data_IF_464972675369
#
_entry.id   IF_464972675369
#
_cell.length_a   1.000
_cell.length_b   1.000
_cell.length_c   1.000
_cell.angle_alpha   90.00
_cell.angle_beta   90.00
_cell.angle_gamma   90.00
#
_symmetry.space_group_name_H-M   'P 1'
#
loop_
_entity.id
_entity.type
_entity.pdbx_description
1 polymer ?
#
# COMPACT_ATOMS: atom_id res chain seq x y z
N UNK A 1 4.31 10.59 -7.02
CA UNK A 1 4.08 12.14 -7.31
C UNK A 1 5.71 13.20 -6.64
N UNK A 2 6.16 13.75 -7.52
CA UNK A 2 7.28 14.06 -6.41
C UNK A 2 6.53 15.61 -5.99
N UNK A 3 8.01 15.63 -5.16
CA UNK A 3 7.04 16.88 -4.05
C UNK A 3 8.02 17.19 -2.98
N UNK A 4 7.70 18.10 -2.38
CA UNK A 4 8.20 18.36 -0.59
C UNK A 4 7.25 17.71 0.16
N UNK A 5 7.71 17.96 1.27
CA UNK A 5 6.48 16.66 1.92
C UNK A 5 7.24 17.14 3.76
N UNK A 6 6.32 17.11 4.07
CA UNK A 6 6.46 17.42 5.75
C UNK A 6 6.23 15.78 6.45
N UNK A 7 7.16 15.41 7.27
CA UNK A 7 7.13 13.87 8.22
C UNK A 7 7.04 14.41 9.37
N UNK A 8 5.83 13.12 9.75
CA UNK A 8 5.28 13.53 11.28
C UNK A 8 5.08 12.07 11.68
N UNK A 9 5.24 12.12 12.81
CA UNK A 9 4.51 10.52 13.25
C UNK A 9 3.12 10.03 13.03
N UNK A 10 2.97 8.86 12.62
CA UNK A 10 1.85 8.14 11.99
C UNK A 10 0.92 8.26 13.46
N UNK A 11 -0.65 8.47 13.06
CA UNK A 11 -1.51 8.53 14.38
C UNK A 11 -1.97 6.89 14.22
N UNK A 12 -2.19 6.55 15.95
CA UNK A 12 -2.29 5.22 16.12
C UNK A 12 -3.53 4.90 15.03
N UNK A 13 -4.50 5.53 14.96
CA UNK A 13 -5.39 4.93 13.75
C UNK A 13 -5.42 5.77 12.58
N UNK A 14 -4.75 5.54 11.66
CA UNK A 14 -4.46 6.44 10.65
C UNK A 14 -6.35 6.27 9.38
N UNK A 15 -6.72 7.52 8.84
CA UNK A 15 -7.01 7.53 8.11
C UNK A 15 -7.30 7.29 6.83
N UNK A 16 -8.27 7.33 5.92
CA UNK A 16 -8.08 6.31 4.58
C UNK A 16 -7.14 8.18 3.84
N UNK A 17 -6.44 7.62 2.71
CA UNK A 17 -5.38 9.22 1.83
C UNK A 17 -4.56 9.37 2.62
N UNK A 18 -4.34 9.30 3.85
CA UNK A 18 -2.88 9.45 4.56
C UNK A 18 -1.94 8.97 3.56
N UNK A 19 -1.10 9.81 3.23
CA UNK A 19 0.26 9.07 2.66
C UNK A 19 1.54 8.81 3.59
N UNK A 20 1.58 7.50 3.88
CA UNK A 20 2.85 6.60 4.90
C UNK A 20 3.72 6.63 4.35
N UNK A 21 4.88 6.43 5.03
CA UNK A 21 6.49 5.88 4.61
C UNK A 21 6.72 4.15 5.38
N UNK A 22 6.76 3.45 4.78
CA UNK A 22 7.49 2.42 5.19
C UNK A 22 8.80 1.36 4.62
N UNK A 23 9.30 0.70 5.57
CA UNK A 23 10.61 0.39 4.86
C UNK A 23 10.10 -0.74 3.36
N UNK A 24 10.53 -1.48 2.50
CA UNK A 24 10.48 -2.89 1.69
C UNK A 24 9.68 -3.96 2.66
N UNK A 25 8.73 -4.01 1.89
CA UNK A 25 8.25 -5.64 3.31
C UNK A 25 9.14 -6.77 2.53
N UNK A 26 9.89 -7.25 3.46
CA UNK A 26 10.67 -8.74 2.74
C UNK A 26 10.14 -9.75 2.15
N UNK A 27 8.41 -10.05 1.96
CA UNK A 27 8.19 -10.50 0.33
C UNK A 27 8.17 -9.72 -0.44
N UNK A 28 8.72 -8.36 -0.90
CA UNK A 28 8.83 -8.03 -2.20
C UNK A 28 10.29 -7.43 -2.04
N UNK A 29 11.28 -7.87 -1.50
CA UNK A 29 12.51 -7.57 -1.48
C UNK A 29 13.26 -7.81 -3.10
N UNK A 30 13.28 -8.96 -3.54
CA UNK A 30 13.32 -9.84 -4.47
C UNK A 30 12.96 -8.84 -5.76
N UNK A 31 12.33 -8.23 -5.80
CA UNK A 31 11.69 -7.11 -7.03
C UNK A 31 11.68 -5.59 -6.74
N UNK A 32 11.99 -5.18 -5.21
CA UNK A 32 12.46 -3.83 -5.41
C UNK A 32 13.51 -3.67 -4.33
N UNK A 33 14.03 -2.49 -4.48
CA UNK A 33 15.34 -2.23 -3.67
C UNK A 33 15.18 -2.11 -2.14
N UNK A 34 15.56 -2.62 -1.31
CA UNK A 34 15.24 -2.57 0.13
C UNK A 34 15.85 -0.87 0.67
N UNK A 35 16.92 -0.41 -0.09
CA UNK A 35 17.21 0.72 0.66
C UNK A 35 15.96 2.21 0.00
N UNK A 36 15.44 2.13 -0.70
CA UNK A 36 14.44 2.49 -1.22
C UNK A 36 12.65 2.77 -0.75
N UNK A 37 12.91 3.16 0.92
CA UNK A 37 11.73 3.54 0.95
C UNK A 37 9.90 3.72 0.33
N UNK A 38 9.45 2.84 0.43
CA UNK A 38 7.71 3.27 0.07
C UNK A 38 7.09 4.05 0.53
N UNK A 39 6.60 4.94 -0.13
CA UNK A 39 5.63 6.02 0.55
C UNK A 39 3.73 5.71 -0.78
N UNK A 40 3.24 5.28 0.37
CA UNK A 40 2.16 5.20 0.07
C UNK A 40 0.19 5.47 0.47
N UNK A 41 -0.42 5.89 -0.03
CA UNK A 41 -1.31 6.36 0.32
C UNK A 41 -2.39 4.76 1.20
N UNK A 42 -3.16 4.91 2.07
CA UNK A 42 -3.60 4.19 3.28
C UNK A 42 -5.00 4.40 2.07
N UNK A 43 -5.24 3.41 1.92
CA UNK A 43 -6.74 2.66 0.74
C UNK A 43 -7.33 1.85 2.19
N UNK A 44 -7.11 0.99 2.63
CA UNK A 44 -8.46 0.22 3.29
C UNK A 44 -7.90 0.81 5.77
N UNK A 45 -8.80 1.05 6.02
CA UNK A 45 -8.86 0.73 7.90
C UNK A 45 -9.28 -0.06 7.88
N UNK A 46 -8.81 -0.75 9.59
CA UNK A 46 -10.07 -1.85 10.10
C UNK A 46 -11.28 -1.84 9.82
N UNK A 47 -11.79 -2.85 9.23
CA UNK A 47 -12.96 -3.19 9.38
C UNK A 47 -13.57 -3.37 7.39
N UNK A 48 -12.44 -2.01 6.68
CA UNK A 48 -12.80 -2.08 5.02
C UNK A 48 -12.74 -3.30 4.32
N UNK A 49 -13.45 -3.65 3.63
CA UNK A 49 -13.08 -5.38 2.59
C UNK A 49 -12.32 -5.11 1.98
N UNK A 50 -11.12 -5.80 1.71
CA UNK A 50 -10.12 -6.08 0.74
C UNK A 50 -9.98 -7.23 -0.10
N UNK A 51 -10.91 -6.85 -1.64
CA UNK A 51 -11.18 -7.71 -2.58
C UNK A 51 -10.05 -7.74 -3.83
N UNK A 52 -9.40 -9.30 -3.77
CA UNK A 52 -8.66 -9.86 -5.00
C UNK A 52 -9.71 -10.62 -5.66
N UNK A 53 -10.70 -10.07 -6.50
CA UNK A 53 -11.31 -11.00 -7.72
C UNK A 53 -10.84 -11.01 -9.16
N UNK A 54 -10.55 -12.25 -9.66
CA UNK A 54 -10.25 -12.42 -10.73
C UNK A 54 -8.69 -11.56 -10.71
N UNK A 55 -8.57 -10.70 -11.43
CA UNK A 55 -7.03 -10.07 -11.58
C UNK A 55 -7.26 -8.59 -11.34
N UNK A 56 -8.14 -8.38 -10.63
CA UNK A 56 -8.53 -6.76 -9.89
C UNK A 56 -8.65 -6.68 -8.52
N UNK A 57 -7.96 -5.47 -8.12
CA UNK A 57 -8.16 -4.83 -6.71
C UNK A 57 -9.48 -4.29 -6.10
N UNK A 58 -10.56 -4.35 -5.32
CA UNK A 58 -11.04 -3.52 -4.87
C UNK A 58 -11.40 -3.27 -3.38
N UNK A 59 -11.06 -2.37 -2.89
CA UNK A 59 -10.83 -1.95 -1.82
C UNK A 59 -12.05 -0.77 -1.04
N UNK A 60 -12.88 -1.41 0.04
CA UNK A 60 -14.17 -0.56 0.47
C UNK A 60 -14.58 -0.19 -0.99
N UNK A 61 -14.72 -1.20 -1.83
CA UNK A 61 -15.89 -0.64 -2.92
C UNK A 61 -14.84 -0.03 -4.13
N UNK A 62 -13.83 0.82 -4.36
CA UNK A 62 -12.89 1.51 -5.17
C UNK A 62 -12.42 0.27 -6.00
N UNK A 63 -12.35 0.17 -7.35
CA UNK A 63 -11.84 -0.39 -8.05
C UNK A 63 -9.97 0.50 -8.09
N UNK A 64 -9.16 -0.22 -8.13
CA UNK A 64 -7.59 -0.29 -7.49
C UNK A 64 -6.53 -0.89 -9.13
N UNK A 65 -7.73 -1.40 -9.74
CA UNK A 65 -6.87 -2.17 -10.93
C UNK A 65 -6.34 -3.19 -10.79
N UNK A 66 -5.65 -3.54 -11.97
CA UNK A 66 -4.95 -5.00 -11.95
C UNK A 66 -4.00 -5.55 -11.04
N UNK A 67 -4.41 -6.73 -10.68
CA UNK A 67 -3.31 -7.70 -9.40
C UNK A 67 -1.77 -8.63 -10.20
N UNK A 68 -1.03 -7.84 -10.97
CA UNK A 68 0.27 -8.37 -11.88
C UNK A 68 0.65 -9.62 -11.30
N UNK A 69 1.10 -10.79 -12.41
CA UNK A 69 1.63 -11.86 -11.60
C UNK A 69 2.90 -11.58 -11.55
N UNK A 70 3.75 -11.03 -12.73
CA UNK A 70 5.26 -10.41 -12.17
C UNK A 70 5.73 -8.87 -12.21
N UNK A 71 6.96 -8.88 -12.42
CA UNK A 71 7.63 -7.63 -12.46
C UNK A 71 8.91 -8.43 -13.16
N UNK A 72 9.32 -7.33 -13.91
CA UNK A 72 10.50 -7.49 -14.24
C UNK A 72 11.05 -9.23 -14.25
N UNK A 73 10.11 -10.26 -15.12
CA UNK A 73 10.32 -11.41 -15.31
C UNK A 73 10.12 -12.36 -14.10
N UNK A 74 9.98 -11.54 -12.99
CA UNK A 74 10.54 -12.25 -11.66
C UNK A 74 8.76 -12.56 -10.94
N UNK A 75 8.08 -13.68 -10.61
CA UNK A 75 7.16 -13.45 -9.64
C UNK A 75 6.80 -12.87 -8.57
N UNK A 76 5.38 -12.21 -8.45
CA UNK A 76 5.18 -11.50 -7.61
C UNK A 76 3.97 -12.54 -6.36
N UNK A 77 4.55 -12.30 -5.38
CA UNK A 77 3.57 -12.71 -4.20
C UNK A 77 1.75 -11.75 -4.44
N UNK A 78 1.31 -12.18 -4.04
CA UNK A 78 0.24 -11.27 -4.31
C UNK A 78 -0.98 -11.75 -2.98
N UNK A 79 -2.22 -10.84 -2.94
CA UNK A 79 -2.89 -10.98 -1.74
C UNK A 79 -3.98 -12.25 -2.47
N UNK A 80 -4.23 -13.29 -1.13
CA UNK A 80 -5.42 -14.38 -1.47
C UNK A 80 -6.14 -13.92 -2.41
N UNK A 81 -6.71 -14.38 -3.02
CA UNK A 81 -8.40 -14.52 -3.77
C UNK A 81 -9.54 -14.31 -2.92
N UNK A 82 -10.57 -13.46 -3.03
CA UNK A 82 -11.91 -13.64 -1.88
C UNK A 82 -11.10 -12.06 -1.68
N UNK A 83 -12.49 -12.28 -0.85
CA UNK A 83 -12.57 -10.61 0.41
C UNK A 83 -11.91 -11.00 1.72
N UNK A 84 -11.24 -9.91 2.45
CA UNK A 84 -10.61 -10.38 3.33
C UNK A 84 -10.50 -8.89 4.23
N UNK A 85 -11.44 -8.36 5.35
CA UNK A 85 -11.31 -7.35 6.53
C UNK A 85 -9.85 -7.27 6.71
N UNK A 86 -9.71 -5.47 6.39
CA UNK A 86 -8.77 -5.12 7.61
C UNK A 86 -8.50 -5.71 8.67
N UNK A 87 -7.46 -5.98 9.89
CA UNK A 87 -8.16 -6.21 11.09
C UNK A 87 -7.51 -4.87 11.73
N UNK A 88 -7.69 -5.17 12.71
CA UNK A 88 -7.33 -3.76 13.92
C UNK A 88 -5.61 -3.82 13.76
N UNK A 89 -5.46 -2.72 14.19
CA UNK A 89 -3.75 -2.53 13.91
C UNK A 89 -3.48 -2.21 12.85
N UNK A 90 -4.05 -2.37 11.64
CA UNK A 90 -3.58 -2.62 10.65
C UNK A 90 -4.54 -2.02 9.26
N UNK A 91 -3.50 -1.99 8.21
CA UNK A 91 -3.90 -0.96 7.17
C UNK A 91 -3.92 -1.52 5.98
N UNK A 92 -4.19 -1.27 5.15
CA UNK A 92 -4.12 -1.87 3.53
C UNK A 92 -3.30 -0.52 2.93
N UNK A 93 -2.96 -0.62 2.10
CA UNK A 93 -1.86 0.34 1.08
C UNK A 93 -1.98 0.24 -0.18
N UNK A 94 -2.51 1.21 -1.01
CA UNK A 94 -2.74 0.91 -2.17
C UNK A 94 -2.87 2.50 -3.51
N UNK A 95 -2.38 2.59 -4.11
CA UNK A 95 -2.27 3.51 -4.81
C UNK A 95 -3.05 3.16 -6.77
N UNK A 96 -3.76 3.76 -6.72
CA UNK A 96 -4.13 3.75 -8.92
C UNK A 96 -3.36 3.34 -9.41
N UNK A 97 -2.43 4.32 -9.30
CA UNK A 97 -1.72 4.13 -10.53
C UNK A 97 -1.07 2.56 -10.78
N UNK A 98 -0.81 2.76 -12.06
CA UNK A 98 -0.53 1.34 -13.02
C UNK A 98 1.04 0.84 -12.42
N UNK A 99 1.15 -0.29 -11.80
CA UNK A 99 2.00 -1.48 -11.85
C UNK A 99 3.10 -0.30 -10.43
N UNK A 100 2.06 -0.35 -9.06
CA UNK A 100 2.48 0.19 -7.79
C UNK A 100 2.93 -1.17 -7.48
N UNK A 101 3.72 -1.08 -6.50
CA UNK A 101 4.12 -2.02 -5.71
C UNK A 101 3.42 -1.72 -4.03
N UNK A 102 2.55 -2.26 -3.80
CA UNK A 102 1.57 -2.25 -2.78
C UNK A 102 0.98 -2.80 -2.04
N UNK A 103 -0.17 -3.22 -1.28
CA UNK A 103 -0.61 -3.95 -0.48
C UNK A 103 -1.22 -5.21 -1.37
N UNK A 104 -1.48 -4.91 -2.45
CA UNK A 104 -1.76 -5.93 -3.87
C UNK A 104 -0.42 -7.42 -3.99
N UNK A 105 0.49 -6.85 -3.34
CA UNK A 105 1.78 -7.66 -3.36
C UNK A 105 2.37 -8.15 -2.02
N UNK A 106 2.66 -7.37 -1.09
CA UNK A 106 2.39 -7.49 0.12
C UNK A 106 1.60 -7.71 1.67
N UNK A 107 0.28 -7.70 1.05
CA UNK A 107 -0.76 -7.79 2.09
C UNK A 107 -1.17 -6.86 2.94
N UNK A 108 -1.56 -6.69 4.41
CA UNK A 108 -2.07 -5.91 5.21
C UNK A 108 -0.31 -6.14 6.19
N UNK A 109 -0.89 -4.04 6.24
CA UNK A 109 0.74 -3.46 6.90
C UNK A 109 0.30 -3.09 8.16
N UNK A 110 1.02 -3.77 9.25
CA UNK A 110 0.92 -3.21 10.99
C UNK A 110 1.22 -1.58 11.04
N UNK A 111 0.46 -1.09 11.27
CA UNK A 111 0.59 0.24 11.95
C UNK A 111 1.98 0.59 12.33
N UNK A 112 2.20 -0.01 13.15
CA UNK A 112 3.54 0.34 14.17
C UNK A 112 4.80 -0.19 13.11
N UNK A 113 4.85 -0.56 11.86
CA UNK A 113 5.62 -0.88 11.25
C UNK A 113 5.94 0.14 9.90
N UNK A 114 4.76 1.12 10.17
CA UNK A 114 4.92 2.57 9.04
C UNK A 114 5.98 3.27 10.22
N UNK A 115 7.30 4.31 9.02
CA UNK A 115 7.78 5.01 9.72
C UNK A 115 7.69 6.73 10.31
N UNK A 116 6.58 6.85 8.97
CA UNK A 116 5.65 8.50 9.24
C UNK A 116 5.08 8.19 8.39
N UNK A 117 4.18 9.44 8.92
CA UNK A 117 3.17 10.45 8.28
C UNK A 117 3.73 11.25 6.72
N UNK A 118 3.72 11.27 6.04
CA UNK A 118 3.79 12.48 4.87
C UNK A 118 2.93 13.25 4.36
N UNK A 119 2.82 14.64 4.57
CA UNK A 119 1.54 15.45 4.08
C UNK A 119 2.74 16.26 3.38
N UNK A 120 1.72 16.35 1.88
CA UNK A 120 2.89 17.04 0.45
C UNK A 120 2.25 18.73 1.21
N UNK A 121 3.35 19.62 1.16
CA UNK A 121 3.53 21.13 1.31
C UNK A 121 3.33 21.66 -0.22
N UNK A 122 3.89 21.04 -1.59
CA UNK A 122 4.34 21.36 -2.36
C UNK A 122 4.62 19.85 -3.21
N UNK A 123 3.57 19.90 -4.71
CA UNK A 123 3.69 18.67 -5.09
C UNK A 123 3.81 19.09 -6.85
N UNK A 124 4.99 18.33 -7.52
CA UNK A 124 4.67 18.66 -9.11
C UNK A 124 4.99 17.20 -9.63
N UNK A 125 4.70 17.43 -10.99
CA UNK A 125 5.05 16.54 -12.15
C UNK A 125 6.44 16.51 -12.76
#
# INVERSE_FOLDING_TARGET
PYGLYRMKAVPAEPHRGILVVLPVPARVQHVWSSWVPLLKPVAGVPGDAVCHQGSTLVVAGVDYGPVEREARGRPLPALALGCHPVPAGMVFLASPAPKSLDGRYFGMTWVVTLTAQATPLFTWR
#
